data_IF_453832968227
#
_entry.id   IF_453832968227
#
_cell.length_a   1.000
_cell.length_b   1.000
_cell.length_c   1.000
_cell.angle_alpha   90.00
_cell.angle_beta   90.00
_cell.angle_gamma   90.00
#
_symmetry.space_group_name_H-M   'P 1'
#
loop_
_entity.id
_entity.type
_entity.pdbx_description
1 polymer ?
#
# COMPACT_ATOMS: atom_id res chain seq x y z
N UNK A 1 12.47 -18.23 -3.21
CA UNK A 1 11.99 -16.93 -4.08
C UNK A 1 11.41 -16.42 -4.57
N UNK A 2 10.01 -16.76 -4.94
CA UNK A 2 8.77 -16.60 -5.58
C UNK A 2 7.97 -15.85 -4.32
N UNK A 3 8.24 -16.00 -3.19
CA UNK A 3 7.28 -15.34 -2.13
C UNK A 3 7.82 -14.31 -2.02
N UNK A 4 8.98 -13.33 -2.15
CA UNK A 4 9.70 -12.67 -2.31
C UNK A 4 9.06 -11.33 -3.30
N UNK A 5 9.26 -11.93 -4.71
CA UNK A 5 8.68 -11.40 -5.62
C UNK A 5 7.57 -11.06 -5.64
N UNK A 6 6.62 -11.98 -5.17
CA UNK A 6 5.15 -11.43 -4.82
C UNK A 6 4.78 -10.65 -3.65
N UNK A 7 5.76 -10.59 -2.76
CA UNK A 7 5.49 -9.44 -2.03
C UNK A 7 5.92 -8.11 -2.28
N UNK A 8 6.97 -8.13 -3.35
CA UNK A 8 8.07 -6.84 -4.11
C UNK A 8 6.75 -6.30 -4.81
N UNK A 9 6.17 -7.11 -6.20
CA UNK A 9 5.21 -6.82 -6.31
C UNK A 9 4.16 -6.04 -5.98
N UNK A 10 3.72 -6.72 -5.13
CA UNK A 10 2.59 -5.92 -3.80
C UNK A 10 3.14 -4.94 -3.47
N UNK A 11 3.96 -4.54 -3.35
CA UNK A 11 4.42 -3.39 -2.70
C UNK A 11 5.20 -2.18 -3.98
N UNK A 12 5.01 -2.64 -4.69
CA UNK A 12 5.38 -1.50 -5.89
C UNK A 12 3.99 -0.71 -6.12
N UNK A 13 2.99 -1.87 -6.46
CA UNK A 13 1.71 -1.55 -6.94
C UNK A 13 1.21 -0.74 -6.13
N UNK A 14 1.21 -0.61 -4.76
CA UNK A 14 0.82 -0.09 -3.91
C UNK A 14 1.35 1.22 -3.62
N UNK A 15 2.59 0.97 -3.80
CA UNK A 15 3.75 2.11 -3.64
C UNK A 15 3.44 3.71 -5.10
N UNK A 16 3.55 2.72 -6.37
CA UNK A 16 3.19 3.71 -7.35
C UNK A 16 1.95 4.08 -8.17
N UNK A 17 1.36 2.68 -7.71
CA UNK A 17 -0.02 3.19 -8.61
C UNK A 17 -1.57 3.58 -7.60
N UNK A 18 -1.67 2.51 -6.72
CA UNK A 18 -2.67 2.59 -5.45
C UNK A 18 -2.36 4.01 -5.12
N UNK A 19 -1.79 4.85 -3.52
CA UNK A 19 -1.67 5.32 -2.89
C UNK A 19 -1.50 6.59 -3.95
N UNK A 20 -0.87 6.51 -4.82
CA UNK A 20 -0.84 7.93 -5.25
C UNK A 20 -2.13 8.39 -6.00
N UNK A 21 -2.81 7.59 -6.69
CA UNK A 21 -4.40 7.83 -7.28
C UNK A 21 -4.77 8.20 -6.01
N UNK A 22 -5.13 7.41 -5.05
CA UNK A 22 -5.58 8.04 -3.56
C UNK A 22 -5.49 9.55 -3.41
N UNK A 23 -4.38 9.61 -3.56
CA UNK A 23 -4.03 11.07 -2.84
C UNK A 23 -4.42 11.95 -3.96
N UNK A 24 -4.72 11.84 -5.03
CA UNK A 24 -4.82 12.40 -6.44
C UNK A 24 -6.69 12.84 -6.19
N UNK A 25 -7.22 11.68 -5.37
CA UNK A 25 -9.02 11.87 -5.41
C UNK A 25 -9.17 12.70 -4.46
N UNK A 26 -8.30 13.51 -3.14
CA UNK A 26 -9.03 13.75 -1.51
C UNK A 26 -9.10 15.21 -2.05
N UNK A 27 -7.85 15.60 -2.60
CA UNK A 27 -7.64 17.27 -3.24
C UNK A 27 -9.29 17.80 -4.38
N UNK A 28 -9.46 17.20 -5.24
CA UNK A 28 -10.65 17.32 -6.17
C UNK A 28 -12.09 17.20 -5.11
N UNK A 29 -12.24 16.34 -4.62
CA UNK A 29 -13.27 15.47 -3.81
C UNK A 29 -13.10 16.96 -2.42
N UNK A 30 -12.76 17.40 -2.05
CA UNK A 30 -12.50 18.52 -1.36
C UNK A 30 -13.03 20.25 -1.98
N UNK A 31 -12.27 20.44 -2.79
CA UNK A 31 -12.88 21.56 -3.68
C UNK A 31 -14.31 20.90 -4.29
N UNK A 32 -14.90 20.20 -4.72
CA UNK A 32 -15.76 20.01 -4.69
C UNK A 32 -16.97 20.15 -3.76
N UNK A 33 -16.45 19.86 -2.30
CA UNK A 33 -17.42 19.76 -1.06
C UNK A 33 -17.47 21.65 -0.54
N UNK A 34 -16.27 21.86 -0.99
CA UNK A 34 -16.55 23.34 -0.51
C UNK A 34 -17.03 24.26 -1.95
N UNK A 35 -17.17 23.43 -2.97
CA UNK A 35 -17.88 24.09 -4.35
C UNK A 35 -19.96 24.06 -3.78
N UNK A 36 -20.01 23.22 -2.93
CA UNK A 36 -21.36 22.70 -2.83
C UNK A 36 -21.76 21.64 -3.45
N UNK A 37 -20.78 20.88 -4.74
CA UNK A 37 -20.75 20.38 -5.61
C UNK A 37 -21.32 18.57 -5.28
N UNK A 38 -20.97 18.57 -4.47
CA UNK A 38 -20.53 16.91 -3.34
C UNK A 38 -21.23 17.08 -1.86
N UNK A 39 -21.80 16.03 -1.27
CA UNK A 39 -21.82 16.34 -0.06
C UNK A 39 -20.48 15.87 1.04
N UNK A 40 -20.90 16.09 1.99
CA UNK A 40 -19.13 16.04 3.19
C UNK A 40 -19.48 14.25 2.99
N UNK A 41 -20.24 13.66 3.00
CA UNK A 41 -19.75 11.88 2.82
C UNK A 41 -18.92 11.57 2.18
N UNK A 42 -18.88 12.36 0.76
CA UNK A 42 -17.91 11.80 -0.37
C UNK A 42 -16.19 12.55 0.17
N UNK A 43 -16.31 13.21 0.54
CA UNK A 43 -14.67 13.89 1.11
C UNK A 43 -14.53 12.98 2.66
N UNK A 44 -14.92 12.11 3.03
CA UNK A 44 -14.72 11.46 4.24
C UNK A 44 -14.11 9.58 3.44
N UNK A 45 -15.23 9.51 2.57
CA UNK A 45 -14.77 8.23 1.68
C UNK A 45 -13.85 8.17 1.18
N UNK A 46 -13.72 9.48 0.36
CA UNK A 46 -12.41 9.99 0.05
C UNK A 46 -11.08 9.55 0.73
N UNK A 47 -10.95 9.95 2.00
CA UNK A 47 -10.56 10.24 3.12
C UNK A 47 -10.03 8.28 3.77
N UNK A 48 -11.28 8.19 3.64
CA UNK A 48 -10.78 6.67 4.67
C UNK A 48 -10.06 5.83 2.89
N UNK A 49 -10.20 5.89 1.67
CA UNK A 49 -9.56 5.33 0.72
C UNK A 49 -8.06 5.74 1.12
N UNK A 50 -7.75 6.81 1.06
CA UNK A 50 -6.30 7.07 1.07
C UNK A 50 -5.81 6.58 2.28
N UNK A 51 -6.39 6.77 3.73
CA UNK A 51 -6.20 5.88 4.84
C UNK A 51 -5.43 4.23 4.73
N UNK A 52 -6.63 3.69 4.20
CA UNK A 52 -6.66 2.32 3.91
C UNK A 52 -5.66 2.13 2.85
N UNK A 53 -5.15 2.89 1.70
CA UNK A 53 -4.40 2.79 0.97
C UNK A 53 -2.65 2.78 1.46
N UNK A 54 -2.68 3.74 2.61
CA UNK A 54 -1.50 4.42 3.15
C UNK A 54 -0.80 2.94 4.55
N UNK A 55 -2.40 2.43 4.92
CA UNK A 55 -1.85 1.38 5.90
C UNK A 55 -1.77 0.03 4.72
N UNK A 56 -2.08 0.22 3.92
CA UNK A 56 -1.68 -1.24 3.00
C UNK A 56 -0.26 -1.60 2.75
N UNK A 57 0.38 -0.06 2.46
CA UNK A 57 1.05 -0.12 1.89
C UNK A 57 2.17 0.11 2.90
N UNK A 58 2.39 0.36 4.23
CA UNK A 58 2.66 -0.24 5.71
C UNK A 58 2.86 -1.81 5.56
N UNK A 59 1.71 -2.50 5.60
CA UNK A 59 1.78 -3.68 5.50
C UNK A 59 2.48 -4.53 4.67
N UNK A 60 2.35 -4.44 3.31
CA UNK A 60 2.67 -4.89 2.10
C UNK A 60 4.29 -4.64 2.48
N UNK A 61 5.14 -3.64 3.07
CA UNK A 61 6.39 -3.43 3.31
C UNK A 61 6.78 -4.14 4.23
N UNK A 62 6.17 -4.48 5.41
CA UNK A 62 6.86 -4.67 6.28
C UNK A 62 6.37 -6.62 6.07
N UNK A 63 5.38 -6.83 5.23
CA UNK A 63 5.34 -8.53 4.42
C UNK A 63 6.35 -8.95 3.68
N UNK A 64 7.08 -7.84 2.49
CA UNK A 64 8.49 -8.01 1.82
C UNK A 64 9.34 -8.27 3.10
N UNK A 65 9.62 -7.66 3.77
CA UNK A 65 11.04 -7.66 5.23
C UNK A 65 10.72 -9.32 5.51
N UNK A 66 9.26 -9.58 6.21
CA UNK A 66 8.94 -10.99 6.81
C UNK A 66 9.55 -11.91 5.90
N UNK A 67 9.13 -11.71 4.09
CA UNK A 67 9.43 -12.73 3.12
C UNK A 67 11.16 -12.73 3.19
N UNK A 68 11.66 -11.87 3.09
CA UNK A 68 13.36 -11.62 2.77
C UNK A 68 14.01 -12.39 4.02
N UNK A 69 13.75 -12.16 5.45
CA UNK A 69 13.85 -12.64 6.48
C UNK A 69 13.65 -14.59 6.71
N UNK A 70 12.73 -14.68 6.12
CA UNK A 70 12.29 -16.10 5.61
C UNK A 70 13.02 -16.61 4.80
N UNK A 71 13.31 -16.48 3.48
CA UNK A 71 14.39 -16.41 2.28
C UNK A 71 15.89 -16.68 2.85
N UNK A 72 16.15 -15.40 3.48
CA UNK A 72 17.55 -15.87 4.13
C UNK A 72 17.65 -16.79 5.29
N UNK A 73 16.77 -17.15 5.84
CA UNK A 73 16.64 -18.60 7.07
C UNK A 73 17.21 -19.59 6.18
N UNK A 74 15.92 -19.78 5.33
CA UNK A 74 16.10 -21.20 4.54
C UNK A 74 17.36 -20.95 3.90
N UNK A 75 17.89 -20.77 3.23
CA UNK A 75 19.13 -20.11 2.79
C UNK A 75 20.97 -20.26 3.47
N UNK A 76 20.47 -19.81 5.02
CA UNK A 76 21.44 -20.35 6.07
C UNK A 76 21.28 -21.71 6.64
N UNK A 77 20.38 -22.13 6.69
CA UNK A 77 20.16 -23.81 7.13
C UNK A 77 20.30 -24.29 6.56
N UNK A 78 20.76 -24.38 4.68
CA UNK A 78 21.61 -25.49 4.00
C UNK A 78 22.64 -25.57 4.13
N UNK A 79 23.74 -24.49 5.14
CA UNK A 79 25.21 -24.95 5.49
C UNK A 79 25.22 -25.20 6.79
N UNK A 80 24.92 -26.81 6.65
CA UNK A 80 26.02 -27.59 8.04
C UNK A 80 26.03 -28.61 7.33
N UNK A 81 27.68 -28.97 7.14
CA UNK A 81 28.21 -29.95 6.56
C UNK A 81 28.15 -30.85 8.19
#
# INVERSE_FOLDING_TARGET
>A
RETVAAARERYHALRDDILPRAEQAITPTLAAYSAGQVPLVSVIEAAQVLWMSQRDLVVARAELGTAWARLRRASSGEVTP
#
